data_IF_488457124496
#
_entry.id   IF_488457124496
#
_cell.length_a   1.000
_cell.length_b   1.000
_cell.length_c   1.000
_cell.angle_alpha   90.00
_cell.angle_beta   90.00
_cell.angle_gamma   90.00
#
_symmetry.space_group_name_H-M   'P 1'
#
loop_
_entity.id
_entity.type
_entity.pdbx_description
1 polymer ?
#
# COMPACT_ATOMS: atom_id res chain seq x y z
N UNK A 1 3.09 16.18 32.03
CA UNK A 1 2.13 15.61 32.54
C UNK A 1 1.04 16.78 32.65
N UNK A 2 1.00 17.94 32.74
CA UNK A 2 -0.37 18.54 33.03
C UNK A 2 -0.93 19.17 31.70
N UNK A 3 -0.55 19.05 29.89
CA UNK A 3 -1.40 19.13 28.92
C UNK A 3 -2.61 17.77 28.77
N UNK A 4 -1.87 16.72 29.49
CA UNK A 4 -2.78 15.65 28.95
C UNK A 4 -4.07 15.62 29.90
N UNK A 5 -3.96 15.90 31.44
CA UNK A 5 -5.03 15.99 32.44
C UNK A 5 -5.66 17.23 31.89
N UNK A 6 -5.06 18.39 31.51
CA UNK A 6 -6.22 19.60 30.93
C UNK A 6 -7.20 19.03 29.95
N UNK A 7 -6.71 18.40 28.83
CA UNK A 7 -7.55 18.01 27.65
C UNK A 7 -8.59 16.79 28.36
N UNK A 8 -8.51 15.60 29.31
CA UNK A 8 -9.01 14.41 29.78
C UNK A 8 -10.20 15.21 30.76
N UNK A 9 -10.00 16.35 30.90
CA UNK A 9 -11.42 17.09 32.04
C UNK A 9 -11.48 18.23 30.71
N UNK A 10 -11.82 18.71 29.99
CA UNK A 10 -12.62 19.41 28.83
C UNK A 10 -13.15 18.66 28.06
N UNK A 11 -12.95 17.28 28.01
CA UNK A 11 -13.38 16.15 27.00
C UNK A 11 -14.39 15.28 28.28
N UNK A 12 -14.59 15.21 29.15
CA UNK A 12 -15.58 15.26 30.43
C UNK A 12 -16.19 16.39 30.65
N UNK A 13 -16.06 17.34 30.21
CA UNK A 13 -17.19 18.48 30.44
C UNK A 13 -18.28 18.38 28.98
N UNK A 14 -17.58 17.75 27.98
CA UNK A 14 -18.43 18.37 26.87
C UNK A 14 -19.22 16.36 26.37
N UNK A 15 -18.90 15.46 26.91
CA UNK A 15 -19.19 14.16 26.94
C UNK A 15 -19.99 13.66 28.59
N UNK A 16 -19.67 14.14 29.39
CA UNK A 16 -19.86 13.75 30.56
C UNK A 16 -18.90 12.20 30.25
N UNK A 17 -19.27 11.89 31.90
CA UNK A 17 -18.43 10.75 32.94
C UNK A 17 -18.89 9.00 31.85
N UNK A 18 -17.94 8.42 31.51
CA UNK A 18 -18.23 7.32 30.54
C UNK A 18 -18.54 6.14 31.55
N UNK A 19 -19.63 5.78 32.25
CA UNK A 19 -19.44 4.74 33.34
C UNK A 19 -19.39 3.64 32.68
N UNK A 20 -19.88 2.87 31.27
CA UNK A 20 -20.07 2.05 30.43
C UNK A 20 -18.41 1.33 30.50
N UNK A 21 -17.67 2.55 29.57
CA UNK A 21 -15.91 1.73 29.17
C UNK A 21 -15.58 2.07 30.98
N UNK A 22 -15.93 2.66 31.90
CA UNK A 22 -15.20 2.17 32.82
C UNK A 22 -15.37 1.23 33.68
N UNK A 23 -16.34 0.48 33.90
CA UNK A 23 -16.94 -0.84 33.90
C UNK A 23 -16.63 -1.95 33.64
N UNK A 24 -16.80 -1.74 32.10
CA UNK A 24 -15.57 -2.44 31.31
C UNK A 24 -14.80 -2.75 31.72
N UNK A 25 -14.12 -1.52 31.45
CA UNK A 25 -12.58 -1.97 32.18
C UNK A 25 -12.12 -2.65 33.06
N UNK A 26 -12.91 -2.29 34.22
CA UNK A 26 -12.66 -3.24 35.72
C UNK A 26 -13.06 -4.66 35.33
N UNK A 27 -14.00 -5.14 34.48
CA UNK A 27 -14.38 -6.65 34.50
C UNK A 27 -13.38 -7.03 32.74
N UNK A 28 -12.84 -6.29 32.24
CA UNK A 28 -11.58 -6.82 31.45
C UNK A 28 -10.52 -6.96 32.59
N UNK A 29 -10.44 -5.58 33.37
CA UNK A 29 -9.38 -6.37 34.44
C UNK A 29 -9.56 -7.41 34.94
N UNK A 30 -10.00 -7.98 35.79
CA UNK A 30 -10.70 -8.99 36.49
C UNK A 30 -10.25 -10.25 35.63
N UNK A 31 -11.23 -10.06 34.27
CA UNK A 31 -10.89 -11.21 33.28
C UNK A 31 -9.33 -12.04 32.80
N UNK A 32 -8.77 -10.49 32.68
CA UNK A 32 -7.07 -10.76 32.53
C UNK A 32 -6.76 -11.74 33.23
N UNK A 33 -6.95 -11.31 34.67
CA UNK A 33 -5.72 -11.55 36.19
C UNK A 33 -6.35 -13.39 36.03
N UNK A 34 -7.52 -13.36 36.11
CA UNK A 34 -8.77 -14.71 35.98
C UNK A 34 -7.82 -15.70 35.15
N UNK A 35 -7.58 -15.77 34.06
CA UNK A 35 -7.01 -16.18 32.63
C UNK A 35 -5.77 -16.37 32.86
N UNK A 36 -5.18 -15.69 33.12
CA UNK A 36 -4.02 -15.93 33.83
C UNK A 36 -3.14 -16.22 35.15
N UNK A 37 -4.56 -16.46 35.55
CA UNK A 37 -4.22 -18.00 37.10
C UNK A 37 -4.42 -19.16 36.80
N UNK A 38 -5.29 -18.91 35.75
CA UNK A 38 -5.70 -19.97 35.18
C UNK A 38 -4.97 -20.35 34.34
N UNK A 39 -4.17 -20.39 33.47
CA UNK A 39 -2.92 -20.62 32.75
C UNK A 39 -1.54 -21.05 33.93
N UNK A 40 -1.48 -20.15 34.81
CA UNK A 40 -0.34 -21.04 35.80
C UNK A 40 -0.92 -22.02 36.19
N UNK A 41 -1.89 -21.94 37.11
CA UNK A 41 -2.80 -23.36 37.96
C UNK A 41 -2.62 -24.23 36.87
N UNK A 42 -3.26 -24.83 35.43
CA UNK A 42 -2.95 -25.69 34.45
C UNK A 42 -1.49 -25.82 34.49
N UNK A 43 -0.32 -25.00 34.18
CA UNK A 43 0.86 -24.93 34.39
C UNK A 43 1.86 -25.99 35.47
N UNK A 44 1.19 -26.13 36.69
CA UNK A 44 1.61 -25.83 37.75
C UNK A 44 1.25 -27.70 38.53
N UNK A 45 0.40 -27.64 37.41
CA UNK A 45 -0.57 -28.75 37.76
C UNK A 45 -1.35 -28.55 39.27
N UNK A 46 -1.15 -27.00 39.90
CA UNK A 46 -1.67 -27.38 41.12
C UNK A 46 -2.43 -25.81 41.09
N UNK A 47 -3.72 -25.88 41.61
CA UNK A 47 -4.50 -24.25 42.17
C UNK A 47 -3.64 -23.30 43.07
N UNK A 48 -3.88 -22.52 43.51
CA UNK A 48 -3.83 -21.49 44.71
C UNK A 48 -3.89 -21.98 46.11
N UNK A 49 -2.31 -22.08 46.93
CA UNK A 49 -2.68 -22.93 47.92
C UNK A 49 -2.60 -24.52 47.97
N UNK A 50 -2.89 -24.97 47.01
CA UNK A 50 -3.17 -26.80 46.75
C UNK A 50 -1.43 -27.14 46.83
N UNK A 51 -1.76 -28.21 47.54
CA UNK A 51 -0.31 -29.44 47.70
C UNK A 51 -0.78 -30.58 47.22
N UNK A 52 -0.50 -31.02 46.34
CA UNK A 52 0.03 -32.03 44.64
C UNK A 52 1.13 -32.77 44.61
N UNK A 53 0.96 -33.69 44.52
CA UNK A 53 2.04 -34.67 44.44
C UNK A 53 2.42 -34.37 43.31
N UNK A 54 1.99 -33.88 42.03
CA UNK A 54 1.99 -33.69 40.78
C UNK A 54 2.96 -32.37 40.58
N UNK A 55 2.91 -31.98 41.44
CA UNK A 55 3.03 -30.35 41.05
C UNK A 55 4.37 -30.00 40.59
N UNK A 56 4.54 -29.24 39.49
CA UNK A 56 5.58 -29.00 38.30
C UNK A 56 6.24 -27.60 38.73
N UNK A 57 6.13 -27.05 40.02
CA UNK A 57 6.83 -26.13 40.23
C UNK A 57 6.60 -24.91 41.49
N UNK A 58 6.56 -24.00 41.81
CA UNK A 58 6.12 -22.80 42.70
C UNK A 58 5.70 -21.64 42.03
N UNK A 59 4.60 -21.26 42.95
CA UNK A 59 4.29 -19.77 42.84
C UNK A 59 5.48 -19.22 43.92
N UNK A 60 5.73 -17.63 42.71
CA UNK A 60 6.40 -16.93 43.35
C UNK A 60 6.01 -15.29 43.02
N UNK A 61 5.05 -15.00 43.72
CA UNK A 61 4.28 -13.48 43.90
C UNK A 61 3.31 -13.47 42.60
N UNK A 62 2.93 -11.77 43.04
CA UNK A 62 2.74 -11.28 41.31
C UNK A 62 3.31 -10.11 41.75
N UNK A 63 3.29 -9.83 40.11
CA UNK A 63 4.18 -8.49 39.52
C UNK A 63 2.99 -7.85 38.72
N UNK A 64 2.73 -6.18 38.82
CA UNK A 64 1.74 -5.56 38.84
C UNK A 64 2.75 -4.88 36.76
N UNK A 65 1.52 -4.68 36.13
CA UNK A 65 2.08 -4.60 34.88
C UNK A 65 0.60 -3.21 34.35
N UNK A 66 0.98 -2.40 33.52
CA UNK A 66 0.21 -1.52 32.74
C UNK A 66 -0.05 -2.24 31.56
N UNK A 67 -1.39 -2.35 31.36
CA UNK A 67 -1.87 -3.00 30.02
C UNK A 67 -2.49 -1.93 29.43
N UNK A 68 -2.21 -1.60 27.78
CA UNK A 68 -3.26 -0.42 27.44
C UNK A 68 -4.07 -1.40 26.29
N UNK A 69 -5.56 -1.09 26.53
CA UNK A 69 -6.63 -1.94 25.56
C UNK A 69 -7.38 -0.87 25.04
N UNK A 70 -7.95 -1.31 24.13
CA UNK A 70 -8.84 -0.46 23.47
C UNK A 70 -9.78 0.27 24.53
N UNK A 71 -10.32 0.02 25.38
CA UNK A 71 -11.16 0.66 26.78
C UNK A 71 -9.85 1.38 27.75
N UNK A 72 -8.53 1.80 27.06
CA UNK A 72 -7.68 2.82 28.23
C UNK A 72 -6.28 1.36 28.41
N UNK A 73 -5.60 2.89 29.40
CA UNK A 73 -4.61 1.77 29.79
C UNK A 73 -5.72 1.01 31.17
N UNK A 74 -5.12 0.08 31.98
CA UNK A 74 -5.41 -0.92 33.11
C UNK A 74 -4.25 -1.15 33.86
N UNK A 75 -3.84 -1.35 34.90
CA UNK A 75 -2.93 -2.05 35.70
C UNK A 75 -3.34 -3.57 36.05
N UNK A 76 -2.92 -4.53 35.75
CA UNK A 76 -2.96 -5.75 36.08
C UNK A 76 -1.89 -6.53 37.15
N UNK A 77 -2.70 -7.57 37.89
CA UNK A 77 -1.39 -8.07 38.65
C UNK A 77 -1.45 -9.63 37.90
N UNK A 78 -0.41 -9.86 37.59
CA UNK A 78 0.14 -11.14 36.92
C UNK A 78 0.78 -12.21 38.14
N UNK A 79 0.32 -13.49 38.12
CA UNK A 79 1.09 -14.48 39.04
C UNK A 79 2.76 -14.42 38.54
N UNK A 80 3.68 -14.87 38.96
CA UNK A 80 4.57 -15.09 38.75
C UNK A 80 5.30 -17.00 39.40
N UNK A 81 6.24 -17.45 38.57
CA UNK A 81 5.76 -18.85 38.65
C UNK A 81 7.48 -19.60 38.59
N UNK A 82 7.96 -20.41 38.88
CA UNK A 82 9.19 -21.16 38.78
C UNK A 82 8.83 -22.51 38.74
N UNK A 83 8.99 -22.96 37.37
CA UNK A 83 8.70 -24.45 36.98
C UNK A 83 10.09 -25.14 36.66
N UNK A 84 9.76 -26.77 37.86
CA UNK A 84 10.74 -27.44 37.85
C UNK A 84 11.08 -27.58 36.42
N UNK A 85 12.18 -27.47 35.65
CA UNK A 85 12.44 -28.05 34.62
C UNK A 85 14.10 -28.57 34.10
N UNK A 86 14.17 -30.13 35.16
CA UNK A 86 15.48 -30.86 35.26
C UNK A 86 16.42 -29.65 36.16
N UNK A 87 17.24 -29.61 35.58
CA UNK A 87 18.42 -29.34 36.89
C UNK A 87 18.93 -27.74 36.78
N UNK A 88 17.77 -26.89 36.44
CA UNK A 88 17.35 -26.01 36.29
C UNK A 88 15.89 -25.25 36.18
N UNK A 89 15.83 -24.49 37.43
CA UNK A 89 14.11 -23.89 37.35
C UNK A 89 13.73 -22.83 36.19
N UNK A 90 13.21 -22.81 35.37
CA UNK A 90 12.36 -21.63 34.62
C UNK A 90 11.54 -20.76 35.22
N UNK A 91 11.92 -19.19 35.23
CA UNK A 91 10.83 -18.55 35.10
C UNK A 91 9.46 -18.65 34.44
N UNK A 92 8.57 -18.76 35.14
CA UNK A 92 7.17 -18.98 33.56
C UNK A 92 6.33 -17.61 33.24
N UNK A 93 6.76 -17.97 31.92
CA UNK A 93 5.79 -16.74 31.20
C UNK A 93 4.05 -17.11 31.17
N UNK A 94 3.38 -15.94 30.80
CA UNK A 94 2.25 -16.39 30.46
C UNK A 94 2.04 -16.26 28.80
N UNK A 95 1.20 -16.89 28.21
CA UNK A 95 1.42 -17.05 26.96
C UNK A 95 0.12 -15.69 26.52
N UNK A 96 -1.27 -15.82 27.27
CA UNK A 96 -1.99 -14.79 27.18
C UNK A 96 -1.26 -12.86 26.96
N UNK A 97 -0.07 -12.69 27.92
CA UNK A 97 0.56 -11.77 27.66
C UNK A 97 1.96 -11.76 27.99
N UNK A 98 2.82 -11.51 26.78
CA UNK A 98 4.35 -11.72 26.22
C UNK A 98 4.67 -10.65 27.71
N UNK A 99 6.12 -11.34 28.27
CA UNK A 99 6.97 -10.50 28.27
C UNK A 99 6.72 -8.51 28.25
N UNK A 100 7.50 -8.36 28.01
CA UNK A 100 7.04 -6.78 26.86
C UNK A 100 6.61 -6.39 26.69
N UNK A 101 4.96 -7.20 26.63
CA UNK A 101 3.72 -6.56 25.94
C UNK A 101 3.49 -5.24 26.95
N UNK A 102 2.91 -4.00 26.22
CA UNK A 102 2.31 -2.98 26.91
C UNK A 102 1.17 -2.62 26.51
N UNK A 103 1.02 -3.30 25.10
CA UNK A 103 -0.42 -2.99 24.54
C UNK A 103 -1.31 -4.12 24.36
N UNK A 104 -2.56 -4.10 24.14
CA UNK A 104 -3.15 -5.02 22.99
C UNK A 104 -3.30 -4.83 21.87
N UNK A 105 -2.76 -5.78 20.65
CA UNK A 105 -2.48 -6.01 19.62
C UNK A 105 -3.46 -4.89 18.63
N UNK A 106 -4.94 -5.17 18.78
CA UNK A 106 -6.15 -3.96 18.66
C UNK A 106 -5.42 -2.39 18.55
N UNK A 107 -4.65 -2.05 19.41
CA UNK A 107 -4.32 -0.79 20.31
C UNK A 107 -3.18 0.08 19.23
N UNK A 108 -2.12 -1.42 18.87
CA UNK A 108 -1.05 -1.27 17.74
C UNK A 108 -2.00 -1.05 16.02
N UNK A 109 -2.69 -1.79 16.16
CA UNK A 109 -3.34 -1.84 14.61
C UNK A 109 -4.05 -0.64 14.57
N UNK A 110 -4.50 0.00 15.16
CA UNK A 110 -5.54 1.02 15.64
C UNK A 110 -4.08 2.36 15.22
N UNK A 111 -3.22 2.46 16.06
CA UNK A 111 -1.89 3.30 15.94
C UNK A 111 -1.36 3.33 14.44
N UNK A 112 -1.07 2.03 13.70
CA UNK A 112 -0.69 1.72 12.76
C UNK A 112 -1.71 1.99 11.31
N UNK A 113 -3.41 2.18 11.74
CA UNK A 113 -4.15 2.64 11.09
C UNK A 113 -4.17 4.32 10.69
N UNK A 114 -3.75 4.62 11.64
CA UNK A 114 -3.75 6.34 12.37
C UNK A 114 -2.73 6.66 11.07
N UNK A 115 -1.28 6.03 11.34
CA UNK A 115 -0.18 6.29 10.48
C UNK A 115 -0.67 6.51 8.89
N UNK A 116 -1.06 5.20 8.84
CA UNK A 116 -1.31 4.60 6.98
C UNK A 116 -1.95 5.86 6.64
N UNK A 117 -3.14 6.19 7.72
CA UNK A 117 -4.17 7.41 7.10
C UNK A 117 -3.29 8.69 6.91
N UNK A 118 -2.39 8.59 7.10
CA UNK A 118 -1.45 10.18 7.01
C UNK A 118 -0.94 11.07 8.01
N UNK A 119 -1.46 10.55 9.37
CA UNK A 119 -1.13 10.87 10.60
C UNK A 119 0.32 11.02 11.00
N UNK A 120 0.95 12.12 11.09
CA UNK A 120 2.28 11.66 12.05
C UNK A 120 2.50 11.42 13.32
N UNK A 121 3.47 10.49 14.20
CA UNK A 121 3.26 10.46 15.17
C UNK A 121 3.44 11.14 16.38
N UNK A 122 2.72 12.73 16.02
CA UNK A 122 3.05 13.34 17.02
C UNK A 122 0.98 13.87 16.83
N UNK A 123 0.88 13.89 15.78
CA UNK A 123 -0.89 13.72 15.61
C UNK A 123 -1.41 12.75 16.26
N UNK A 124 -1.06 11.47 15.74
CA UNK A 124 -1.78 10.40 16.33
C UNK A 124 -1.85 9.81 17.70
N UNK A 125 -0.66 10.50 18.55
CA UNK A 125 -0.91 10.66 19.87
C UNK A 125 -1.72 11.80 20.19
N UNK A 126 -1.85 12.67 19.82
CA UNK A 126 -2.86 13.62 20.12
C UNK A 126 -4.52 13.30 20.09
N UNK A 127 -5.06 12.26 18.93
CA UNK A 127 -5.88 11.89 18.38
C UNK A 127 -6.60 10.90 19.19
N UNK A 128 -5.33 9.81 19.67
CA UNK A 128 -5.58 8.80 20.23
C UNK A 128 -5.84 8.71 22.16
N UNK A 129 -5.48 9.73 22.43
CA UNK A 129 -4.73 10.57 23.93
C UNK A 129 -6.13 10.27 24.43
N UNK A 130 -7.32 10.53 24.34
CA UNK A 130 -9.02 10.31 24.97
C UNK A 130 -9.18 9.04 24.75
N UNK A 131 -8.98 8.32 23.97
CA UNK A 131 -9.07 6.60 23.98
C UNK A 131 -8.23 6.00 24.80
N UNK A 132 -6.84 6.40 24.80
CA UNK A 132 -6.31 5.30 25.50
C UNK A 132 -5.84 5.84 26.91
N UNK A 133 -6.56 7.37 27.10
CA UNK A 133 -6.95 7.51 28.73
C UNK A 133 -5.59 7.56 29.87
N UNK A 134 -4.14 8.23 28.98
CA UNK A 134 -3.02 8.34 30.18
C UNK A 134 -2.24 7.45 29.78
N UNK A 135 -2.64 6.09 28.92
CA UNK A 135 -1.62 5.22 28.78
C UNK A 135 -0.34 5.92 28.03
N UNK A 136 0.82 5.88 28.45
CA UNK A 136 1.94 7.00 27.73
C UNK A 136 1.94 6.19 26.35
N UNK A 137 1.59 7.04 25.55
CA UNK A 137 2.03 6.71 24.28
C UNK A 137 3.56 7.59 23.47
N UNK A 138 4.73 6.92 24.05
CA UNK A 138 5.67 7.31 23.62
C UNK A 138 6.40 7.42 22.30
N UNK A 139 6.89 8.11 21.96
CA UNK A 139 7.23 8.38 20.14
C UNK A 139 8.02 7.25 20.02
N UNK A 140 8.65 6.61 20.48
CA UNK A 140 9.40 5.11 20.21
C UNK A 140 8.57 3.88 19.90
N UNK A 141 7.28 4.00 20.84
CA UNK A 141 5.70 3.12 20.28
C UNK A 141 5.96 3.05 19.15
N UNK A 142 5.60 4.27 18.37
CA UNK A 142 5.15 3.98 17.05
C UNK A 142 6.17 3.99 15.98
N UNK A 143 7.44 4.63 16.57
CA UNK A 143 8.57 4.08 15.70
C UNK A 143 8.66 2.61 15.47
N UNK A 144 8.98 1.94 16.68
CA UNK A 144 8.78 0.44 16.48
C UNK A 144 7.85 -0.37 15.52
N UNK A 145 6.18 0.27 15.57
CA UNK A 145 5.50 -0.43 14.71
C UNK A 145 6.25 -0.34 13.11
N UNK A 146 6.54 1.18 13.01
CA UNK A 146 7.09 1.40 11.54
C UNK A 146 8.26 0.55 11.01
N UNK A 147 9.38 0.20 12.19
CA UNK A 147 10.35 -0.19 12.01
C UNK A 147 9.99 -1.64 11.48
N UNK A 148 8.70 -2.49 12.53
CA UNK A 148 8.00 -3.98 11.95
C UNK A 148 7.68 -3.62 10.54
N UNK A 149 7.01 -2.71 9.96
CA UNK A 149 6.76 -2.51 8.57
C UNK A 149 7.49 -2.33 7.61
N UNK A 150 9.17 -1.65 8.18
CA UNK A 150 10.39 -1.67 7.29
C UNK A 150 10.54 -3.31 6.54
N UNK A 151 10.61 -4.03 8.13
CA UNK A 151 10.56 -5.39 7.76
C UNK A 151 10.12 -5.96 6.94
N UNK A 152 8.84 -6.03 7.11
CA UNK A 152 8.07 -6.53 6.10
C UNK A 152 8.01 -6.23 4.83
N UNK A 153 8.22 -4.79 4.15
CA UNK A 153 8.52 -4.16 2.76
C UNK A 153 9.48 -4.79 2.75
N UNK A 154 11.27 -4.87 3.25
CA UNK A 154 12.26 -5.90 2.69
C UNK A 154 11.92 -6.87 2.59
N UNK A 155 11.19 -8.11 2.75
CA UNK A 155 10.64 -9.21 3.00
C UNK A 155 9.67 -9.20 1.49
N UNK A 156 8.62 -8.69 1.42
CA UNK A 156 7.70 -8.56 0.20
C UNK A 156 8.39 -7.85 -0.99
N UNK A 157 9.26 -7.00 -1.04
CA UNK A 157 10.52 -6.40 -1.96
C UNK A 157 11.34 -7.72 -2.59
N UNK A 158 11.46 -8.13 -1.70
CA UNK A 158 12.33 -9.49 -2.45
C UNK A 158 12.03 -11.04 -2.48
N UNK A 159 10.57 -11.17 -2.42
CA UNK A 159 9.70 -12.12 -2.69
C UNK A 159 10.21 -12.44 -4.34
N UNK A 160 9.69 -14.18 -4.30
CA UNK A 160 9.71 -14.17 -6.04
C UNK A 160 8.52 -13.87 -6.65
N UNK A 161 8.70 -13.71 -7.92
CA UNK A 161 7.22 -13.09 -8.90
C UNK A 161 7.30 -14.42 -9.78
N UNK A 162 8.02 -15.63 -9.25
CA UNK A 162 7.76 -16.59 -10.37
C UNK A 162 6.39 -17.11 -10.52
N UNK A 163 5.89 -17.01 -9.62
CA UNK A 163 4.10 -17.55 -9.35
C UNK A 163 3.24 -16.84 -9.99
N UNK A 164 3.62 -15.30 -10.06
CA UNK A 164 2.62 -14.21 -10.54
C UNK A 164 2.70 -14.58 -12.01
N UNK A 165 1.69 -15.26 -12.41
CA UNK A 165 0.97 -15.34 -14.07
C UNK A 165 0.55 -14.13 -14.23
N UNK A 166 1.71 -12.86 -14.35
CA UNK A 166 0.98 -11.33 -14.93
C UNK A 166 0.95 -11.78 -16.56
N UNK A 167 -0.40 -11.07 -17.01
CA UNK A 167 -1.06 -11.03 -18.29
C UNK A 167 -0.37 -9.66 -18.71
N UNK A 168 -0.87 -8.53 -17.83
CA UNK A 168 -1.13 -7.21 -18.38
C UNK A 168 -0.23 -6.81 -17.16
N UNK A 169 0.88 -5.63 -17.80
CA UNK A 169 1.50 -4.88 -16.89
C UNK A 169 1.28 -3.04 -17.11
N UNK A 170 1.26 -2.95 -15.55
CA UNK A 170 0.69 -1.17 -16.50
C UNK A 170 2.40 -0.76 -15.09
N UNK A 171 2.76 0.58 -15.84
CA UNK A 171 4.10 1.26 -15.39
C UNK A 171 3.86 2.48 -15.34
N UNK A 172 4.16 3.39 -14.15
CA UNK A 172 3.69 4.82 -13.81
C UNK A 172 4.41 4.72 -12.91
N UNK A 173 4.84 6.66 -12.73
CA UNK A 173 5.68 6.92 -11.36
C UNK A 173 4.41 7.88 -10.81
N UNK A 174 4.89 8.13 -9.76
CA UNK A 174 4.15 9.04 -8.94
C UNK A 174 5.28 9.91 -7.96
N UNK A 175 5.23 11.15 -8.31
CA UNK A 175 5.88 12.23 -7.63
C UNK A 175 5.23 12.92 -6.33
N UNK A 176 6.56 12.21 -5.32
CA UNK A 176 6.28 12.84 -3.73
C UNK A 176 6.74 13.42 -3.55
N UNK A 177 6.31 14.46 -2.40
CA UNK A 177 7.69 15.44 -1.65
C UNK A 177 8.02 14.77 -0.81
N UNK A 178 9.38 14.59 -0.97
CA UNK A 178 10.29 13.74 0.51
C UNK A 178 11.52 15.12 0.65
N UNK A 179 11.85 14.49 1.90
CA UNK A 179 12.63 15.62 2.42
C UNK A 179 14.46 14.83 2.05
N UNK A 180 14.86 14.74 1.60
CA UNK A 180 16.34 14.74 1.34
C UNK A 180 17.26 16.05 1.62
N UNK A 181 17.99 15.73 2.55
CA UNK A 181 19.34 16.29 2.56
C UNK A 181 18.92 18.12 3.00
N UNK A 182 17.69 17.97 4.19
CA UNK A 182 17.10 19.10 4.50
C UNK A 182 16.44 20.20 3.79
N UNK A 183 16.35 19.65 2.08
CA UNK A 183 15.27 20.30 1.21
C UNK A 183 14.39 18.75 1.11
N UNK A 184 12.75 19.53 0.82
CA UNK A 184 12.03 19.02 0.47
C UNK A 184 11.96 19.26 -1.10
N UNK A 185 12.00 18.22 -1.85
CA UNK A 185 11.84 18.16 -3.06
C UNK A 185 11.23 17.17 -3.87
N UNK A 186 10.67 17.33 -5.15
CA UNK A 186 9.64 16.00 -5.90
C UNK A 186 10.29 14.98 -6.12
N UNK A 187 9.84 13.53 -6.30
CA UNK A 187 11.23 12.77 -6.43
C UNK A 187 10.15 11.27 -6.83
N UNK A 188 10.57 10.42 -7.75
CA UNK A 188 8.90 9.63 -8.53
C UNK A 188 9.57 8.36 -7.51
N UNK A 189 8.35 8.11 -7.69
CA UNK A 189 8.76 6.48 -7.69
C UNK A 189 7.51 5.48 -8.67
N UNK A 190 8.34 5.12 -8.85
CA UNK A 190 8.32 4.48 -9.55
C UNK A 190 7.29 2.62 -9.52
N UNK A 191 6.12 2.56 -10.10
CA UNK A 191 5.02 1.50 -9.55
C UNK A 191 5.12 0.65 -10.67
N UNK A 192 5.08 -0.35 -10.26
CA UNK A 192 4.89 -1.83 -11.16
C UNK A 192 3.10 -2.49 -10.89
N UNK A 193 2.69 -2.60 -11.42
CA UNK A 193 1.33 -3.28 -10.96
C UNK A 193 1.27 -4.35 -11.87
N UNK A 194 0.78 -5.77 -12.12
CA UNK A 194 0.46 -6.46 -12.96
C UNK A 194 -0.92 -7.15 -12.67
N UNK A 195 -1.36 -7.21 -13.40
CA UNK A 195 -2.95 -8.31 -13.96
C UNK A 195 -3.02 -9.72 -14.25
N UNK A 196 -3.49 -10.48 -13.32
CA UNK A 196 -3.24 -12.14 -13.25
C UNK A 196 -4.40 -12.56 -14.52
N UNK A 197 -4.00 -13.73 -14.97
CA UNK A 197 -5.11 -14.74 -15.34
C UNK A 197 -6.48 -14.43 -14.66
N UNK A 198 -6.50 -14.27 -14.04
CA UNK A 198 -7.75 -14.48 -12.94
C UNK A 198 -8.21 -12.70 -12.81
N UNK A 199 -7.60 -11.61 -13.66
CA UNK A 199 -7.94 -10.41 -13.60
C UNK A 199 -8.19 -9.58 -12.06
N UNK A 200 -7.30 -10.50 -11.21
CA UNK A 200 -6.74 -9.26 -9.72
C UNK A 200 -5.60 -8.84 -10.31
N UNK A 201 -5.43 -7.77 -9.38
CA UNK A 201 -3.97 -6.92 -9.77
C UNK A 201 -3.17 -7.04 -8.54
N UNK A 202 -1.92 -7.25 -8.90
CA UNK A 202 -1.35 -7.19 -8.20
C UNK A 202 -0.03 -6.04 -8.20
N UNK A 203 0.53 -5.87 -6.97
CA UNK A 203 1.60 -4.48 -7.19
C UNK A 203 2.60 -5.47 -6.86
N UNK A 204 3.53 -5.43 -8.13
CA UNK A 204 4.96 -6.26 -8.03
C UNK A 204 6.30 -5.68 -7.16
N UNK A 205 6.38 -4.45 -7.53
CA UNK A 205 7.07 -3.62 -6.92
C UNK A 205 6.47 -1.78 -7.10
N UNK A 206 7.21 -1.03 -5.81
CA UNK A 206 7.78 0.49 -5.83
C UNK A 206 8.35 0.69 -5.35
N UNK A 207 9.49 1.96 -5.77
CA UNK A 207 10.45 1.80 -5.94
C UNK A 207 10.92 3.57 -5.85
N UNK A 208 11.60 4.10 -5.03
CA UNK A 208 11.98 5.56 -5.12
C UNK A 208 13.33 5.60 -5.47
N UNK A 209 12.79 6.46 -7.06
CA UNK A 209 14.40 7.03 -7.78
C UNK A 209 14.86 8.59 -7.72
N UNK A 210 15.57 8.53 -8.20
CA UNK A 210 16.19 10.21 -8.38
C UNK A 210 15.12 11.05 -9.23
N UNK A 211 14.92 9.93 -10.51
CA UNK A 211 14.36 10.69 -11.60
C UNK A 211 13.67 9.63 -12.34
N UNK A 212 12.78 10.00 -13.66
CA UNK A 212 12.46 9.35 -14.61
C UNK A 212 13.27 8.73 -15.59
N UNK A 213 14.55 8.86 -15.34
CA UNK A 213 15.30 8.72 -16.55
C UNK A 213 15.30 7.04 -17.08
N UNK A 214 15.85 6.34 -17.81
CA UNK A 214 15.81 5.52 -18.71
C UNK A 214 16.62 4.42 -17.82
N UNK A 215 17.95 4.90 -17.50
CA UNK A 215 18.59 4.27 -15.88
C UNK A 215 17.80 3.43 -15.08
N UNK A 216 16.88 4.34 -14.55
CA UNK A 216 16.09 4.15 -13.42
C UNK A 216 14.47 3.34 -13.39
N UNK A 217 14.12 3.21 -14.72
CA UNK A 217 13.54 2.25 -15.47
C UNK A 217 13.80 1.05 -15.86
N UNK A 218 14.99 1.06 -15.82
CA UNK A 218 15.96 -0.17 -16.23
C UNK A 218 16.67 -0.52 -15.05
N UNK A 219 16.62 -0.32 -14.00
CA UNK A 219 17.07 -0.80 -12.84
C UNK A 219 15.74 -1.02 -12.15
N UNK A 220 15.01 -0.47 -11.88
CA UNK A 220 13.49 -1.52 -12.46
C UNK A 220 12.92 -2.65 -12.54
N UNK A 221 13.12 -2.47 -14.06
CA UNK A 221 12.68 -3.91 -14.34
C UNK A 221 13.85 -4.75 -14.11
N UNK A 222 15.14 -4.85 -13.88
CA UNK A 222 16.12 -5.85 -13.70
C UNK A 222 16.03 -6.09 -12.22
N UNK A 223 15.54 -5.55 -11.44
CA UNK A 223 14.78 -5.69 -10.16
C UNK A 223 13.51 -6.79 -10.17
N UNK A 224 12.61 -6.60 -11.24
CA UNK A 224 11.49 -7.37 -11.44
C UNK A 224 11.79 -8.75 -12.22
N UNK A 225 12.45 -8.72 -12.99
CA UNK A 225 13.27 -9.71 -13.70
C UNK A 225 13.75 -10.91 -12.79
N UNK A 226 14.87 -10.07 -12.25
CA UNK A 226 15.42 -11.02 -11.05
C UNK A 226 14.56 -11.83 -10.38
N UNK A 227 14.06 -11.32 -9.43
CA UNK A 227 12.62 -12.49 -9.35
C UNK A 227 11.97 -13.21 -9.79
N UNK A 228 12.09 -13.08 -11.05
CA UNK A 228 11.40 -14.22 -11.69
C UNK A 228 10.21 -13.69 -12.56
N UNK A 229 10.06 -12.63 -12.43
CA UNK A 229 8.89 -11.30 -13.27
C UNK A 229 8.95 -12.15 -14.89
N UNK A 230 7.96 -13.31 -15.61
CA UNK A 230 7.82 -13.44 -16.91
C UNK A 230 7.27 -12.12 -17.31
N UNK A 231 8.11 -12.38 -19.26
CA UNK A 231 7.52 -10.99 -20.43
C UNK A 231 5.62 -11.20 -20.11
N UNK A 232 5.37 -9.89 -19.91
CA UNK A 232 3.65 -10.05 -20.14
C UNK A 232 3.46 -10.37 -21.45
N UNK A 233 1.59 -10.09 -22.00
CA UNK A 233 1.33 -10.23 -22.86
C UNK A 233 1.34 -8.90 -23.70
N UNK A 234 1.21 -7.43 -23.09
CA UNK A 234 1.30 -6.24 -23.15
C UNK A 234 1.91 -5.25 -21.73
N UNK A 235 2.27 -4.36 -22.11
CA UNK A 235 3.29 -3.20 -20.96
C UNK A 235 2.20 -2.07 -21.01
N UNK A 236 1.49 -1.27 -20.56
CA UNK A 236 0.19 -0.23 -20.36
C UNK A 236 1.25 0.81 -20.03
N UNK A 237 1.61 2.14 -20.71
CA UNK A 237 2.73 3.25 -20.15
C UNK A 237 2.13 4.45 -20.46
N UNK A 238 2.29 5.25 -19.81
CA UNK A 238 2.03 6.59 -20.39
C UNK A 238 2.40 7.49 -21.74
N UNK A 239 3.61 6.82 -22.07
CA UNK A 239 4.58 7.40 -23.23
C UNK A 239 6.09 8.29 -22.48
N UNK A 240 6.36 7.75 -21.17
CA UNK A 240 8.14 8.37 -21.36
C UNK A 240 8.71 7.90 -21.59
N UNK A 241 9.83 8.69 -22.17
CA UNK A 241 10.38 7.65 -23.51
C UNK A 241 11.45 6.83 -22.91
N UNK A 242 12.21 7.37 -21.55
CA UNK A 242 13.00 6.35 -20.73
C UNK A 242 12.30 4.72 -20.27
N UNK A 243 10.71 4.79 -19.99
CA UNK A 243 10.33 3.75 -19.81
C UNK A 243 9.72 2.65 -21.04
N UNK A 244 9.47 3.97 -22.42
CA UNK A 244 9.26 2.83 -23.86
C UNK A 244 10.67 1.84 -23.56
N UNK A 245 12.23 2.94 -24.06
CA UNK A 245 13.26 2.06 -24.35
C UNK A 245 13.73 1.09 -23.09
N UNK A 246 12.80 1.45 -21.80
CA UNK A 246 13.76 0.13 -20.79
C UNK A 246 12.92 -1.10 -21.40
N UNK A 247 11.37 -0.93 -21.91
CA UNK A 247 10.43 -1.98 -22.06
C UNK A 247 11.11 -2.76 -23.16
N UNK A 248 11.50 -2.03 -24.10
CA UNK A 248 12.28 -2.65 -24.97
C UNK A 248 13.80 -3.44 -25.12
N UNK A 249 14.27 -2.63 -24.15
CA UNK A 249 15.46 -3.27 -23.67
C UNK A 249 15.10 -4.33 -23.12
N UNK A 250 14.45 -4.80 -22.06
CA UNK A 250 14.33 -5.93 -21.28
C UNK A 250 13.47 -6.91 -21.25
N UNK A 251 12.54 -6.60 -22.08
CA UNK A 251 11.12 -7.73 -23.41
C UNK A 251 11.14 -7.26 -25.04
N UNK A 252 12.01 -7.66 -25.24
CA UNK A 252 12.49 -7.45 -27.19
C UNK A 252 10.99 -7.35 -27.56
N UNK A 253 10.06 -6.60 -28.28
CA UNK A 253 8.90 -7.02 -29.28
C UNK A 253 7.83 -7.72 -28.17
N UNK A 254 7.42 -7.04 -27.09
CA UNK A 254 6.49 -6.92 -26.37
C UNK A 254 5.71 -5.77 -26.82
N UNK A 255 4.11 -6.48 -26.90
CA UNK A 255 3.32 -5.67 -27.38
C UNK A 255 3.19 -4.47 -26.49
N UNK A 256 3.01 -3.27 -26.88
CA UNK A 256 3.35 -1.57 -25.78
C UNK A 256 1.97 -0.92 -26.48
N UNK A 257 0.92 -0.57 -24.91
CA UNK A 257 -0.27 0.30 -25.40
C UNK A 257 0.07 1.74 -24.44
N UNK A 258 -0.07 2.75 -25.57
CA UNK A 258 0.56 3.76 -25.41
C UNK A 258 -1.38 4.54 -24.50
N UNK A 259 -0.96 4.98 -22.99
CA UNK A 259 -2.18 5.53 -22.77
C UNK A 259 -3.08 6.65 -23.60
N UNK A 260 -4.18 6.07 -24.06
CA UNK A 260 -5.03 7.30 -24.70
C UNK A 260 -5.66 8.48 -23.98
N UNK A 261 -6.00 8.48 -22.85
CA UNK A 261 -6.03 9.74 -21.86
C UNK A 261 -4.85 10.91 -22.04
N UNK A 262 -3.37 10.02 -21.65
CA UNK A 262 -2.09 10.74 -21.66
C UNK A 262 -1.81 11.53 -22.94
N UNK A 263 -2.10 10.40 -24.14
CA UNK A 263 -1.81 10.96 -25.21
C UNK A 263 -2.85 12.48 -25.91
N UNK A 264 -3.87 12.28 -24.90
CA UNK A 264 -5.25 13.47 -25.54
C UNK A 264 -4.86 14.53 -25.08
N UNK A 265 -4.35 14.31 -23.65
CA UNK A 265 -3.48 15.81 -23.10
C UNK A 265 -2.51 16.10 -23.88
N UNK A 266 -1.65 15.47 -24.26
CA UNK A 266 -0.74 15.71 -24.87
C UNK A 266 -1.05 16.53 -26.24
N UNK A 267 -1.76 16.28 -27.33
CA UNK A 267 -2.72 16.64 -28.16
C UNK A 267 -3.46 18.16 -27.51
N UNK A 268 -3.61 18.11 -27.07
CA UNK A 268 -4.26 19.88 -25.97
C UNK A 268 -3.36 20.42 -25.95
N UNK A 269 -2.39 20.54 -25.71
CA UNK A 269 -1.55 21.34 -25.70
C UNK A 269 -0.88 21.76 -26.85
N UNK A 270 -0.60 20.94 -27.55
CA UNK A 270 -0.37 21.41 -29.38
C UNK A 270 -1.07 22.18 -30.17
N UNK A 271 -2.81 22.12 -29.62
CA UNK A 271 -3.95 22.20 -30.48
C UNK A 271 -4.27 23.85 -29.95
N UNK A 272 -4.42 24.39 -31.05
CA UNK A 272 -5.60 26.08 -31.25
C UNK A 272 -6.27 26.03 -30.56
N UNK A 273 -6.18 26.78 -29.74
CA UNK A 273 -7.63 27.08 -29.05
C UNK A 273 -8.61 27.02 -29.26
N UNK A 274 -8.98 27.63 -30.36
CA UNK A 274 -10.15 27.80 -31.22
C UNK A 274 -10.36 25.91 -31.90
N UNK A 275 -9.77 24.92 -32.17
CA UNK A 275 -9.67 24.04 -32.64
C UNK A 275 -9.73 22.78 -31.49
N UNK A 276 -9.45 22.91 -30.10
CA UNK A 276 -9.56 21.96 -29.43
C UNK A 276 -10.05 21.27 -29.50
N UNK A 277 -11.85 21.21 -28.90
CA UNK A 277 -12.81 20.63 -29.27
C UNK A 277 -12.67 19.56 -30.31
N UNK A 278 -13.19 19.87 -31.67
CA UNK A 278 -12.63 19.56 -32.81
C UNK A 278 -11.65 18.45 -33.27
N UNK A 279 -10.32 19.05 -32.49
CA UNK A 279 -9.14 18.06 -32.42
C UNK A 279 -9.48 16.79 -31.11
N UNK A 280 -10.33 16.73 -30.26
CA UNK A 280 -10.32 16.20 -29.42
C UNK A 280 -11.78 15.02 -29.88
N UNK A 281 -12.71 16.27 -29.94
CA UNK A 281 -13.69 14.44 -31.32
C UNK A 281 -12.65 14.13 -32.30
N UNK A 282 -12.06 14.16 -33.08
CA UNK A 282 -11.11 13.79 -34.38
C UNK A 282 -10.19 12.93 -33.80
N UNK A 283 -9.98 12.53 -32.23
CA UNK A 283 -9.23 11.92 -31.29
C UNK A 283 -9.62 10.87 -31.12
N UNK A 284 -11.40 10.99 -30.83
CA UNK A 284 -11.81 10.52 -29.81
C UNK A 284 -12.50 9.38 -30.85
N UNK A 285 -12.87 9.60 -32.23
CA UNK A 285 -12.98 8.51 -33.15
C UNK A 285 -11.92 7.45 -33.14
N UNK A 286 -10.76 7.96 -33.27
CA UNK A 286 -9.65 6.87 -33.36
C UNK A 286 -9.86 5.97 -31.91
N UNK A 287 -10.26 6.53 -31.03
CA UNK A 287 -10.01 5.29 -29.44
C UNK A 287 -10.91 4.60 -29.44
N UNK A 288 -12.14 5.54 -30.03
CA UNK A 288 -13.47 4.42 -29.26
C UNK A 288 -14.10 4.26 -30.78
N UNK A 289 -13.69 3.70 -31.56
CA UNK A 289 -13.48 3.07 -32.89
C UNK A 289 -14.37 1.57 -32.39
N UNK A 290 -15.28 1.26 -33.47
CA UNK A 290 -16.10 0.12 -32.77
C UNK A 290 -15.01 -1.26 -33.65
N UNK A 291 -13.89 -0.88 -34.67
CA UNK A 291 -12.84 -1.50 -35.06
C UNK A 291 -11.46 -1.40 -34.90
N UNK A 292 -10.56 -2.18 -35.51
CA UNK A 292 -8.81 -1.25 -35.40
C UNK A 292 -9.28 -0.76 -36.59
N UNK A 293 -9.63 -1.30 -38.20
CA UNK A 293 -9.62 -1.04 -39.54
C UNK A 293 -10.68 0.65 -39.04
N UNK A 294 -11.22 0.76 -38.69
CA UNK A 294 -11.76 2.59 -38.56
C UNK A 294 -11.47 2.95 -37.39
N UNK A 295 -10.57 2.12 -36.73
CA UNK A 295 -9.46 3.38 -36.36
C UNK A 295 -8.53 3.76 -36.74
N UNK A 296 -8.04 2.93 -37.18
CA UNK A 296 -6.72 2.88 -38.88
C UNK A 296 -7.16 4.07 -39.33
N UNK A 297 -8.65 4.15 -39.90
CA UNK A 297 -8.91 4.86 -41.29
C UNK A 297 -9.69 6.39 -40.12
N UNK A 298 -10.01 6.34 -39.25
CA UNK A 298 -10.09 7.61 -38.31
C UNK A 298 -8.44 8.13 -38.30
N UNK A 299 -7.55 7.44 -37.79
CA UNK A 299 -6.00 7.68 -37.66
C UNK A 299 -5.81 8.59 -39.00
N UNK A 300 -5.79 7.94 -39.94
CA UNK A 300 -5.34 8.97 -41.31
C UNK A 300 -6.08 10.08 -41.75
N UNK A 301 -7.46 10.25 -41.51
CA UNK A 301 -8.12 10.85 -41.62
C UNK A 301 -7.74 11.84 -40.61
N UNK A 302 -7.48 11.68 -39.25
CA UNK A 302 -6.81 12.72 -38.38
C UNK A 302 -5.34 13.75 -39.39
N UNK A 303 -4.18 12.75 -39.31
CA UNK A 303 -3.60 13.11 -39.55
C UNK A 303 -3.72 14.11 -41.42
N UNK A 304 -4.86 13.72 -42.36
CA UNK A 304 -4.35 14.25 -43.22
C UNK A 304 -5.23 16.27 -43.25
N UNK A 305 -6.34 15.74 -42.15
CA UNK A 305 -6.94 16.99 -41.70
C UNK A 305 -6.19 17.95 -40.69
N UNK A 306 -5.18 17.53 -39.64
CA UNK A 306 -4.52 18.39 -39.26
C UNK A 306 -3.28 18.56 -39.40
N UNK A 307 -2.45 17.99 -40.43
CA UNK A 307 -1.28 17.89 -40.68
C UNK A 307 -1.11 20.06 -41.58
N UNK A 308 -1.81 20.30 -42.01
CA UNK A 308 -2.05 21.53 -42.39
C UNK A 308 -2.62 22.38 -41.52
N UNK A 309 -3.42 22.02 -40.52
CA UNK A 309 -4.25 23.31 -39.53
C UNK A 309 -3.29 22.99 -38.58
N UNK A 310 -2.85 22.07 -38.05
CA UNK A 310 -1.89 21.75 -36.81
C UNK A 310 -0.72 20.86 -36.80
N UNK A 311 0.24 21.51 -37.47
CA UNK A 311 1.14 20.32 -37.51
C UNK A 311 1.90 19.80 -36.36
N UNK A 312 2.07 19.81 -35.43
CA UNK A 312 2.62 19.68 -33.79
C UNK A 312 1.32 18.63 -33.52
N UNK A 313 -0.36 18.81 -33.52
CA UNK A 313 -0.74 17.64 -33.07
C UNK A 313 -0.72 16.38 -33.38
N UNK A 314 -0.13 16.85 -34.90
CA UNK A 314 0.08 15.39 -35.99
C UNK A 314 1.05 14.69 -35.40
N UNK A 315 2.43 15.58 -35.55
CA UNK A 315 3.68 14.88 -35.08
C UNK A 315 3.83 14.16 -33.38
N UNK A 316 2.87 14.78 -32.50
CA UNK A 316 2.39 14.47 -31.26
C UNK A 316 1.80 12.82 -31.18
N UNK A 317 0.66 12.91 -32.31
CA UNK A 317 0.01 11.68 -32.46
C UNK A 317 0.98 10.63 -33.03
N UNK A 318 1.84 10.59 -33.89
CA UNK A 318 2.57 10.28 -35.06
C UNK A 318 3.79 9.22 -33.82
N UNK A 319 4.29 9.86 -32.80
CA UNK A 319 5.14 9.73 -31.76
C UNK A 319 4.81 8.46 -31.01
N UNK A 320 3.05 8.35 -30.99
CA UNK A 320 2.64 7.21 -30.12
C UNK A 320 2.33 5.95 -31.30
N UNK A 321 2.60 6.51 -32.29
CA UNK A 321 2.43 5.51 -33.38
C UNK A 321 0.98 4.74 -33.66
N UNK A 322 1.49 3.58 -33.95
CA UNK A 322 0.43 1.81 -33.15
C UNK A 322 -0.05 1.21 -32.00
N UNK A 323 1.59 1.61 -31.07
CA UNK A 323 1.32 1.91 -29.89
C UNK A 323 0.11 2.05 -28.93
N UNK A 324 -0.28 3.33 -29.97
CA UNK A 324 -2.32 3.86 -29.13
C UNK A 324 -3.00 3.00 -29.80
N UNK A 325 -3.15 1.95 -30.50
CA UNK A 325 -4.44 1.05 -31.34
C UNK A 325 -4.36 -0.59 -30.75
N UNK A 326 -2.86 -0.65 -29.72
CA UNK A 326 -2.46 -2.06 -29.63
C UNK A 326 -3.44 -2.66 -28.79
N UNK A 327 -4.67 -1.81 -28.03
CA UNK A 327 -5.56 -2.53 -27.53
C UNK A 327 -6.70 -3.24 -28.10
N UNK A 328 -6.82 -2.73 -29.08
CA UNK A 328 -7.58 -3.20 -30.44
C UNK A 328 -7.58 -5.07 -30.63
N UNK A 329 -6.12 -5.36 -30.24
CA UNK A 329 -5.51 -6.32 -30.49
C UNK A 329 -6.35 -7.84 -29.65
N UNK A 330 -6.81 -7.34 -28.40
CA UNK A 330 -7.71 -7.70 -27.33
C UNK A 330 -9.39 -7.89 -27.27
N UNK A 331 -9.51 -8.79 -26.42
CA UNK A 331 -11.37 -8.46 -26.62
C UNK A 331 -11.77 -7.22 -26.30
N UNK A 332 -13.09 -7.42 -27.04
CA UNK A 332 -13.83 -5.70 -26.61
C UNK A 332 -14.13 -5.26 -25.39
N UNK A 333 -14.24 -6.20 -24.72
CA UNK A 333 -14.79 -6.01 -23.14
C UNK A 333 -13.13 -5.70 -22.21
N UNK A 334 -12.37 -5.62 -22.80
CA UNK A 334 -10.65 -5.36 -22.18
C UNK A 334 -10.34 -4.44 -22.51
N UNK A 335 -10.76 -3.66 -23.63
CA UNK A 335 -10.79 -2.65 -24.56
C UNK A 335 -10.63 -1.22 -23.10
N UNK A 336 -11.50 -1.17 -22.37
CA UNK A 336 -11.73 -0.03 -21.67
C UNK A 336 -10.44 -0.10 -20.49
N UNK A 337 -10.39 -1.24 -19.86
CA UNK A 337 -9.20 -1.12 -18.96
C UNK A 337 -7.46 -1.40 -19.81
N UNK A 338 -7.99 -1.78 -21.10
CA UNK A 338 -6.18 -2.22 -21.71
C UNK A 338 -5.66 -0.22 -22.53
N UNK A 339 -6.95 0.30 -22.83
CA UNK A 339 -6.40 1.85 -23.17
C UNK A 339 -5.87 3.19 -22.63
N UNK A 340 -6.02 2.89 -21.41
CA UNK A 340 -5.73 3.42 -20.41
C UNK A 340 -4.92 3.29 -19.05
N UNK A 341 -4.09 4.10 -18.43
CA UNK A 341 -3.32 3.64 -17.07
C UNK A 341 -4.38 3.96 -16.27
N UNK A 342 -5.37 4.45 -16.24
CA UNK A 342 -6.58 4.27 -15.14
C UNK A 342 -6.34 3.04 -14.17
N UNK A 343 -5.80 1.76 -14.48
CA UNK A 343 -5.64 1.22 -13.14
C UNK A 343 -4.28 1.54 -12.35
N UNK A 344 -3.59 1.65 -12.80
CA UNK A 344 -2.35 2.64 -11.94
C UNK A 344 -2.72 3.75 -11.64
N UNK A 345 -3.53 4.83 -12.25
CA UNK A 345 -3.64 6.37 -11.77
C UNK A 345 -4.83 5.99 -10.87
N UNK A 346 -5.62 4.87 -10.61
CA UNK A 346 -6.37 5.14 -9.18
C UNK A 346 -5.89 4.93 -8.43
N UNK A 347 -4.59 3.62 -7.77
CA UNK A 347 -3.55 3.36 -7.00
C UNK A 347 -3.06 4.84 -6.75
N UNK A 348 -2.47 5.24 -7.68
CA UNK A 348 -1.37 6.79 -7.38
C UNK A 348 -2.24 7.95 -6.67
N UNK A 349 -3.60 8.17 -7.15
CA UNK A 349 -4.45 8.73 -6.26
C UNK A 349 -4.71 8.54 -5.11
N UNK A 350 -4.97 7.21 -4.58
CA UNK A 350 -5.14 6.71 -3.59
C UNK A 350 -3.63 7.00 -2.31
N UNK A 351 -2.50 6.93 -2.99
CA UNK A 351 -1.14 7.28 -2.47
C UNK A 351 -1.53 8.52 -2.25
N UNK A 352 -1.34 9.60 -3.35
CA UNK A 352 -1.37 11.48 -3.29
C UNK A 352 -2.33 11.81 -2.13
N UNK A 353 -3.22 11.00 -1.93
CA UNK A 353 -4.49 11.27 -1.12
C UNK A 353 -3.82 11.49 0.29
N UNK A 354 -3.29 10.08 1.27
CA UNK A 354 -2.41 9.86 1.90
C UNK A 354 -1.10 10.61 2.61
N UNK A 355 -0.71 10.75 1.29
CA UNK A 355 0.96 11.58 1.46
C UNK A 355 0.70 13.32 1.51
N UNK A 356 -0.69 13.65 1.04
CA UNK A 356 -1.18 15.34 0.82
C UNK A 356 -1.06 15.79 2.54
N UNK A 357 -2.13 14.66 3.22
CA UNK A 357 -1.88 15.30 4.89
C UNK A 357 -0.76 15.21 5.28
N UNK A 358 0.50 14.78 5.22
CA UNK A 358 1.98 14.98 6.02
C UNK A 358 2.49 16.25 5.71
N UNK A 359 2.47 17.08 3.75
CA UNK A 359 2.94 17.93 3.62
C UNK A 359 4.04 17.50 2.61
N UNK A 360 5.25 17.23 3.63
CA UNK A 360 6.12 16.04 2.99
C UNK A 360 6.83 15.26 3.72
N UNK A 361 7.43 13.83 2.77
CA UNK A 361 7.65 12.45 3.95
C UNK A 361 9.05 12.97 4.45
N UNK A 362 9.63 12.36 5.54
CA UNK A 362 10.65 12.93 6.35
C UNK A 362 11.78 12.42 5.49
N UNK A 363 11.78 11.62 5.02
CA UNK A 363 12.88 10.53 3.77
C UNK A 363 12.36 9.52 2.99
N UNK A 364 12.70 8.88 1.97
CA UNK A 364 13.09 8.27 1.00
C UNK A 364 12.31 6.66 1.94
N UNK A 365 12.69 6.23 2.70
CA UNK A 365 12.23 4.99 2.89
C UNK A 365 10.86 5.07 4.25
N UNK A 366 10.61 6.27 3.94
CA UNK A 366 9.31 6.78 5.25
C UNK A 366 8.35 6.60 3.75
N UNK A 367 8.54 7.66 2.31
CA UNK A 367 7.85 6.96 1.57
C UNK A 367 7.40 5.80 1.09
N UNK A 368 7.87 4.84 0.85
CA UNK A 368 8.25 3.97 0.70
C UNK A 368 7.31 2.80 1.26
N UNK A 369 7.65 2.76 2.56
CA UNK A 369 6.93 2.17 3.80
C UNK A 369 5.57 2.56 3.93
N UNK A 370 5.11 4.07 3.96
CA UNK A 370 3.83 4.37 3.85
C UNK A 370 2.98 3.65 2.84
N UNK A 371 3.80 3.59 1.26
CA UNK A 371 3.15 3.48 0.50
C UNK A 371 2.90 1.75 0.66
N UNK A 372 3.35 1.01 0.77
CA UNK A 372 3.54 -0.36 1.11
C UNK A 372 2.55 -1.17 2.44
N UNK A 373 2.85 -0.18 3.39
CA UNK A 373 1.78 -0.18 4.73
C UNK A 373 0.13 0.20 4.07
N UNK A 374 0.05 1.20 3.15
CA UNK A 374 -1.66 0.96 2.44
C UNK A 374 -1.52 0.13 1.29
N UNK A 375 -0.81 -0.90 0.90
CA UNK A 375 -1.15 -1.94 -0.12
C UNK A 375 -1.48 -3.27 0.98
N UNK A 376 -0.77 -3.52 2.34
CA UNK A 376 -0.56 -4.33 2.70
C UNK A 376 -2.15 -4.46 3.87
N UNK A 377 -2.39 -3.47 4.12
CA UNK A 377 -3.41 -3.01 5.23
C UNK A 377 -5.08 -3.01 4.70
N UNK A 378 -5.09 -3.23 3.54
CA UNK A 378 -6.39 -3.51 2.72
C UNK A 378 -7.16 -2.09 2.79
N UNK A 379 -6.37 -1.19 2.68
CA UNK A 379 -6.92 0.20 2.58
C UNK A 379 -7.13 0.26 1.14
N UNK A 380 -6.52 -0.12 0.57
CA UNK A 380 -6.78 0.39 -0.98
C UNK A 380 -7.03 -0.85 -1.53
N UNK A 381 -8.22 -1.00 -1.90
CA UNK A 381 -9.21 -2.13 -2.25
C UNK A 381 -8.65 -2.17 -4.28
N UNK A 382 -8.48 -3.17 -4.77
CA UNK A 382 -8.20 -3.18 -6.02
C UNK A 382 -9.16 -4.46 -6.19
N UNK A 383 -9.66 -3.73 -7.29
CA UNK A 383 -10.59 -4.37 -8.19
C UNK A 383 -10.62 -5.31 -9.43
N UNK A 384 -10.85 -6.37 -9.60
CA UNK A 384 -10.91 -6.41 -11.06
C UNK A 384 -10.62 -5.48 -11.74
N UNK A 385 -10.12 -6.41 -13.30
CA UNK A 385 -10.24 -5.16 -14.70
C UNK A 385 -11.61 -5.40 -15.54
N UNK A 386 -12.11 -4.92 -16.16
CA UNK A 386 -13.17 -4.93 -16.61
C UNK A 386 -12.73 -6.14 -17.52
N UNK A 387 -13.62 -6.86 -18.20
CA UNK A 387 -13.69 -8.07 -19.30
C UNK A 387 -12.24 -9.34 -18.70
N UNK A 388 -12.08 -9.45 -17.33
CA UNK A 388 -11.11 -10.23 -16.44
C UNK A 388 -11.62 -11.97 -17.51
N UNK A 389 -12.64 -12.40 -17.68
CA UNK A 389 -13.32 -13.88 -17.85
C UNK A 389 -12.65 -13.81 -19.11
N UNK A 390 -12.13 -13.04 -20.27
CA UNK A 390 -11.35 -13.56 -21.37
C UNK A 390 -10.11 -13.52 -21.40
N UNK A 391 -9.91 -13.07 -20.21
CA UNK A 391 -7.95 -12.81 -20.50
C UNK A 391 -7.18 -14.83 -20.43
N UNK A 392 -8.16 -15.24 -19.85
CA UNK A 392 -7.56 -16.62 -20.26
C UNK A 392 -7.20 -16.93 -21.93
N UNK A 393 -8.20 -16.73 -22.60
CA UNK A 393 -7.90 -16.77 -23.92
C UNK A 393 -6.79 -15.42 -24.82
N UNK A 394 -6.16 -14.75 -23.91
CA UNK A 394 -5.46 -14.05 -24.90
C UNK A 394 -4.06 -14.89 -24.39
N UNK A 395 -3.58 -15.06 -25.78
CA UNK A 395 -2.09 -16.01 -25.68
C UNK A 395 -1.18 -14.96 -26.10
N UNK A 396 0.06 -14.77 -25.63
CA UNK A 396 1.52 -14.06 -25.65
C UNK A 396 0.91 -13.18 -27.25
N UNK A 397 0.73 -12.20 -27.90
CA UNK A 397 0.90 -11.64 -29.04
C UNK A 397 2.67 -11.64 -29.27
N UNK A 398 2.46 -12.67 -30.15
CA UNK A 398 3.71 -12.43 -31.20
C UNK A 398 3.97 -11.20 -31.38
N UNK A 399 5.19 -10.23 -31.70
CA UNK A 399 5.14 -9.06 -32.18
C UNK A 399 5.11 -9.41 -33.79
N UNK A 400 4.62 -8.74 -34.32
CA UNK A 400 4.43 -8.68 -36.04
C UNK A 400 5.63 -8.41 -36.13
#
# INVERSE_FOLDING_TARGET
>A
MGEGIQRLGAMEEIFGRDRLTEGLRGKVREMIMALAEAELAEVLAAGSYERSEGRLGYRNGKRQRSISTGLGATVIELPRARISAGERDKEWQSGLIARYQRRARSVDQALLGCYLSGANARRIRGALSPLLRGAPLSKSAISRLVGRLEALFTQWRSRSLASEAVVFLYLDAIALRVRIANKVISVPVLVGLGVKEDGQKVILDLELFQSESSSCWEGFFEGLISRGLKRPCVVIIDGNKGLRAAVEKNWPGTAVQRCTVHKLRNLERYAPRHALEEVKTDYHRIVYADSLEQAKKAYRDFISKWNKLAPKVVVSLEEAGEELLTFYRFPKSQWKSLRTTNAIERLNGEFRRRVKTQSSLPDARAAERLLFGLIISGQIQMRRIDGWREIKHVSPLKAA
#
